data_IF_488868441101
#
_entry.id   IF_488868441101
#
_cell.length_a   1.000
_cell.length_b   1.000
_cell.length_c   1.000
_cell.angle_alpha   90.00
_cell.angle_beta   90.00
_cell.angle_gamma   90.00
#
_symmetry.space_group_name_H-M   'P 1'
#
loop_
_entity.id
_entity.type
_entity.pdbx_description
1 polymer ?
#
# COMPACT_ATOMS: atom_id res chain seq x y z
N UNK A 1 -40.72 5.88 65.17
CA UNK A 1 -41.69 6.44 64.46
C UNK A 1 -40.40 5.96 63.03
N UNK A 2 -41.43 5.17 62.03
CA UNK A 2 -41.32 4.59 61.09
C UNK A 2 -40.25 4.93 60.06
N UNK A 3 -39.25 4.51 59.38
CA UNK A 3 -38.79 4.13 57.88
C UNK A 3 -38.06 3.23 57.67
N UNK A 4 -38.37 2.66 57.29
CA UNK A 4 -37.34 1.34 56.20
C UNK A 4 -36.59 1.80 55.70
N UNK A 5 -35.11 1.54 55.31
CA UNK A 5 -34.33 1.18 54.28
C UNK A 5 -34.06 -0.32 54.20
N UNK A 6 -34.51 -0.98 53.24
CA UNK A 6 -34.57 -2.22 52.66
C UNK A 6 -32.78 -2.45 52.22
N UNK A 7 -31.77 -3.42 52.66
CA UNK A 7 -31.29 -4.01 52.55
C UNK A 7 -31.83 -4.82 50.87
N UNK A 8 -31.50 -4.92 49.71
CA UNK A 8 -31.97 -5.21 49.09
C UNK A 8 -30.32 -5.83 48.07
N UNK A 9 -30.52 -7.04 47.85
CA UNK A 9 -29.99 -8.12 47.51
C UNK A 9 -29.48 -7.89 45.93
N UNK A 10 -28.60 -8.43 45.28
CA UNK A 10 -28.55 -8.82 43.87
C UNK A 10 -29.56 -9.67 43.60
N UNK A 11 -29.93 -9.32 41.94
CA UNK A 11 -30.17 -10.37 41.91
C UNK A 11 -29.22 -10.94 40.44
N UNK A 12 -28.86 -11.94 40.24
CA UNK A 12 -27.80 -12.89 39.09
C UNK A 12 -29.05 -12.75 38.57
N UNK A 13 -28.46 -12.04 37.29
CA UNK A 13 -28.94 -12.13 35.86
C UNK A 13 -27.98 -11.32 34.82
N UNK A 14 -27.66 -11.61 33.87
CA UNK A 14 -27.05 -12.86 32.76
C UNK A 14 -26.00 -12.13 31.89
N UNK A 15 -24.78 -13.40 32.26
CA UNK A 15 -23.53 -13.32 30.98
C UNK A 15 -24.13 -13.39 30.07
N UNK A 16 -24.68 -12.05 29.29
CA UNK A 16 -24.79 -11.82 28.14
C UNK A 16 -23.56 -11.39 27.31
N UNK A 17 -22.55 -11.94 27.05
CA UNK A 17 -21.69 -11.85 25.94
C UNK A 17 -21.84 -10.59 25.41
N UNK A 18 -21.16 -9.07 24.93
CA UNK A 18 -21.04 -8.48 24.42
C UNK A 18 -21.11 -8.94 22.98
N UNK A 19 -21.51 -10.11 22.00
CA UNK A 19 -21.45 -9.85 21.23
C UNK A 19 -21.96 -8.91 20.36
N UNK A 20 -21.13 -8.29 19.45
CA UNK A 20 -21.68 -6.98 19.00
C UNK A 20 -22.30 -7.09 17.54
N UNK A 21 -23.35 -7.50 18.22
CA UNK A 21 -24.91 -7.08 17.62
C UNK A 21 -24.82 -5.85 16.29
N UNK A 22 -24.41 -6.01 14.79
CA UNK A 22 -24.75 -5.15 14.15
C UNK A 22 -25.80 -4.91 14.30
N UNK A 23 -26.16 -3.50 14.74
CA UNK A 23 -27.89 -3.08 14.63
C UNK A 23 -27.86 -1.74 13.45
N UNK A 24 -29.12 -1.81 13.21
CA UNK A 24 -29.36 -0.63 12.00
C UNK A 24 -29.05 0.34 12.47
N UNK A 25 -29.66 1.19 13.68
CA UNK A 25 -28.93 2.53 14.22
C UNK A 25 -27.42 2.53 14.47
N UNK A 26 -26.90 1.44 15.09
CA UNK A 26 -25.37 1.54 14.99
C UNK A 26 -24.30 1.59 12.81
N UNK A 27 -24.74 0.84 12.56
CA UNK A 27 -24.67 0.74 10.84
C UNK A 27 -25.08 2.47 10.85
N UNK A 28 -26.16 3.10 10.68
CA UNK A 28 -26.34 4.24 10.32
C UNK A 28 -25.68 5.41 10.54
N UNK A 29 -24.78 5.64 12.24
CA UNK A 29 -24.35 6.14 12.37
C UNK A 29 -22.57 6.31 11.79
N UNK A 30 -22.46 4.98 11.00
CA UNK A 30 -20.58 5.10 10.90
C UNK A 30 -21.08 6.04 9.14
N UNK A 31 -19.97 6.41 8.22
CA UNK A 31 -19.86 6.72 7.40
C UNK A 31 -20.44 5.77 5.82
N UNK A 32 -20.77 6.47 5.09
CA UNK A 32 -20.74 5.56 3.78
C UNK A 32 -19.90 4.71 3.13
N UNK A 33 -18.30 5.04 3.36
CA UNK A 33 -17.52 4.41 2.98
C UNK A 33 -17.27 2.92 4.43
N UNK A 34 -17.18 3.14 5.20
CA UNK A 34 -17.22 2.29 6.69
C UNK A 34 -18.59 1.47 6.28
N UNK A 35 -19.71 1.57 6.16
CA UNK A 35 -20.68 0.92 6.20
C UNK A 35 -20.63 -0.29 4.69
N UNK A 36 -19.66 0.65 3.37
CA UNK A 36 -19.99 -0.24 2.52
C UNK A 36 -18.47 -1.47 2.68
N UNK A 37 -17.74 -0.76 3.69
CA UNK A 37 -16.35 -1.71 3.98
C UNK A 37 -16.93 -2.88 4.94
N UNK A 38 -18.02 -2.47 5.67
CA UNK A 38 -18.91 -3.84 6.57
C UNK A 38 -19.42 -4.31 5.75
N UNK A 39 -20.63 -4.08 4.60
CA UNK A 39 -20.93 -4.58 3.88
C UNK A 39 -20.37 -5.74 3.29
N UNK A 40 -19.06 -4.93 2.63
CA UNK A 40 -18.17 -6.44 1.35
C UNK A 40 -17.62 -7.59 2.72
N UNK A 41 -17.01 -6.63 4.18
CA UNK A 41 -16.41 -7.85 4.60
C UNK A 41 -17.40 -8.85 5.45
N UNK A 42 -18.92 -8.10 5.53
CA UNK A 42 -19.84 -9.01 5.59
C UNK A 42 -20.33 -10.26 5.03
N UNK A 43 -20.50 -9.80 3.51
CA UNK A 43 -20.71 -11.28 2.43
C UNK A 43 -19.15 -11.77 2.88
N UNK A 44 -17.96 -11.53 2.08
CA UNK A 44 -16.55 -12.38 2.94
C UNK A 44 -17.12 -13.37 3.51
N UNK A 45 -17.75 -13.10 4.86
CA UNK A 45 -17.79 -14.03 5.90
C UNK A 45 -19.18 -14.79 6.08
N UNK A 46 -19.96 -14.51 4.88
CA UNK A 46 -21.14 -15.27 5.42
C UNK A 46 -22.05 -14.87 6.38
N UNK A 47 -22.31 -13.56 7.04
CA UNK A 47 -22.91 -12.94 7.34
C UNK A 47 -23.45 -11.91 6.74
N UNK A 48 -24.73 -12.71 5.61
CA UNK A 48 -25.48 -12.38 4.87
C UNK A 48 -26.60 -11.15 5.67
N UNK A 49 -26.79 -11.12 6.85
CA UNK A 49 -28.32 -10.66 7.87
C UNK A 49 -27.38 -8.90 7.89
N UNK A 50 -26.32 -8.71 8.20
CA UNK A 50 -25.15 -8.12 7.96
C UNK A 50 -25.05 -6.94 7.10
N UNK A 51 -24.89 -7.69 6.09
CA UNK A 51 -24.80 -7.49 4.42
C UNK A 51 -25.99 -6.24 4.17
N UNK A 52 -27.19 -7.28 4.17
CA UNK A 52 -28.28 -6.86 3.81
C UNK A 52 -28.88 -5.58 4.53
N UNK A 53 -28.81 -6.05 5.72
CA UNK A 53 -28.40 -4.68 6.64
C UNK A 53 -27.83 -3.03 5.98
N UNK A 54 -26.42 -3.36 5.67
CA UNK A 54 -25.38 -2.23 5.41
C UNK A 54 -26.42 -1.54 3.93
N UNK A 55 -26.67 -2.73 3.14
CA UNK A 55 -27.53 -2.66 1.51
C UNK A 55 -28.03 -1.50 1.70
N UNK A 56 -29.34 -1.98 2.57
CA UNK A 56 -30.46 -1.29 3.23
C UNK A 56 -29.99 0.30 3.15
N UNK A 57 -29.41 0.40 4.25
CA UNK A 57 -29.00 1.49 4.76
C UNK A 57 -28.29 1.61 3.76
N UNK A 58 -27.46 1.56 2.91
CA UNK A 58 -26.87 2.43 1.80
C UNK A 58 -27.75 2.94 0.38
N UNK A 59 -28.59 2.51 0.51
CA UNK A 59 -29.74 2.73 -0.58
C UNK A 59 -30.73 3.92 0.21
N UNK A 60 -30.80 3.94 1.16
CA UNK A 60 -31.92 5.08 2.21
C UNK A 60 -30.84 6.75 2.10
N UNK A 61 -29.29 6.26 2.79
CA UNK A 61 -28.32 7.39 2.22
C UNK A 61 -28.70 8.13 0.80
N UNK A 62 -28.69 9.85 1.13
CA UNK A 62 -28.69 10.23 -0.26
C UNK A 62 -27.33 9.94 -0.79
N UNK A 63 -27.64 9.82 -2.34
CA UNK A 63 -26.52 9.26 -3.19
C UNK A 63 -25.64 10.78 -3.27
N UNK A 64 -24.68 11.17 -2.34
CA UNK A 64 -24.02 12.28 -2.97
C UNK A 64 -23.36 11.57 -4.22
N UNK A 65 -24.81 12.44 -5.33
CA UNK A 65 -23.79 12.93 -6.56
C UNK A 65 -22.98 13.99 -6.25
N UNK A 66 -21.73 14.12 -6.67
CA UNK A 66 -20.69 14.98 -6.50
C UNK A 66 -20.94 16.33 -6.47
N UNK A 67 -21.91 17.47 -5.63
CA UNK A 67 -21.59 18.42 -5.43
C UNK A 67 -20.07 18.67 -5.13
N UNK A 68 -19.57 19.49 -5.84
CA UNK A 68 -18.19 20.13 -5.32
C UNK A 68 -18.16 20.85 -3.97
N UNK A 69 -18.39 20.04 -3.33
CA UNK A 69 -17.94 20.99 -1.88
C UNK A 69 -16.41 20.85 -1.64
N UNK A 70 -16.06 22.06 -1.58
CA UNK A 70 -15.02 22.60 -1.43
C UNK A 70 -13.92 22.20 -0.07
N UNK A 71 -13.10 21.19 -0.57
CA UNK A 71 -11.97 20.67 -0.09
C UNK A 71 -10.76 21.56 -0.05
N UNK A 72 -11.03 22.03 1.05
CA UNK A 72 -9.82 22.72 1.60
C UNK A 72 -7.80 22.68 0.95
N UNK A 73 -7.40 23.66 0.04
CA UNK A 73 -6.93 23.56 -0.98
C UNK A 73 -5.20 22.90 -0.75
N UNK A 74 -5.08 21.96 -1.16
CA UNK A 74 -4.53 21.20 -1.25
C UNK A 74 -4.20 21.07 -2.58
N UNK A 75 -3.45 22.08 -3.15
CA UNK A 75 -2.93 22.26 -4.77
C UNK A 75 -3.63 21.27 -5.40
N UNK A 76 -4.61 21.66 -6.39
CA UNK A 76 -4.83 20.82 -7.41
C UNK A 76 -3.59 20.43 -8.62
N UNK A 77 -2.78 20.93 -8.04
CA UNK A 77 -0.93 20.76 -9.15
C UNK A 77 -0.38 19.74 -7.93
N UNK A 78 -0.84 19.37 -6.66
CA UNK A 78 -0.29 18.68 -5.76
C UNK A 78 -0.51 17.21 -6.29
N UNK A 79 -1.85 16.91 -6.28
CA UNK A 79 -2.22 15.78 -7.18
C UNK A 79 -1.83 15.42 -8.68
N UNK A 80 -2.22 16.28 -9.41
CA UNK A 80 -1.54 16.05 -10.44
C UNK A 80 -0.05 15.83 -10.83
N UNK A 81 0.89 16.46 -10.10
CA UNK A 81 2.30 15.98 -10.21
C UNK A 81 2.50 14.60 -8.92
N UNK A 82 1.49 13.81 -8.05
CA UNK A 82 1.48 12.77 -7.74
C UNK A 82 1.17 11.94 -8.59
N UNK A 83 -0.10 12.19 -9.34
CA UNK A 83 -0.66 11.29 -10.75
C UNK A 83 0.50 11.21 -12.19
N UNK A 84 1.23 12.35 -11.95
CA UNK A 84 2.07 12.16 -13.28
C UNK A 84 3.41 11.16 -12.82
N UNK A 85 3.90 11.18 -11.76
CA UNK A 85 4.84 10.35 -11.34
C UNK A 85 4.12 9.03 -11.14
N UNK A 86 2.87 9.14 -10.67
CA UNK A 86 2.10 7.54 -11.19
C UNK A 86 2.22 6.87 -12.53
N UNK A 87 1.85 7.72 -13.32
CA UNK A 87 1.55 7.73 -15.17
C UNK A 87 3.02 6.54 -15.20
N UNK A 88 4.65 7.70 -14.91
CA UNK A 88 5.36 7.73 -15.66
C UNK A 88 5.79 6.28 -15.02
N UNK A 89 6.03 6.30 -13.89
CA UNK A 89 6.12 4.66 -13.04
C UNK A 89 5.42 3.72 -13.45
N UNK A 90 3.99 3.74 -14.04
CA UNK A 90 3.66 2.63 -14.45
C UNK A 90 3.59 2.65 -16.26
N UNK A 91 3.83 3.22 -17.04
CA UNK A 91 4.64 3.32 -18.13
C UNK A 91 5.81 2.33 -18.14
N UNK A 92 6.33 2.83 -17.89
CA UNK A 92 8.53 2.69 -17.68
C UNK A 92 8.22 0.69 -16.96
N UNK A 93 7.39 0.72 -15.65
CA UNK A 93 6.99 -0.52 -15.23
C UNK A 93 6.66 -1.79 -16.44
N UNK A 94 5.76 -1.05 -17.30
CA UNK A 94 5.27 -1.82 -18.41
C UNK A 94 6.16 -2.26 -20.00
N UNK A 95 6.84 -1.45 -19.97
CA UNK A 95 8.10 -1.44 -21.16
C UNK A 95 9.16 -1.89 -20.47
N UNK A 96 9.28 -2.52 -19.34
CA UNK A 96 10.36 -3.05 -18.65
C UNK A 96 9.78 -4.79 -18.44
N UNK A 97 8.70 -5.10 -18.24
CA UNK A 97 7.96 -6.18 -18.82
C UNK A 97 7.97 -6.75 -20.08
N UNK A 98 7.57 -5.84 -20.77
CA UNK A 98 7.91 -6.30 -22.39
C UNK A 98 9.38 -6.78 -22.59
N UNK A 99 10.63 -5.83 -22.04
CA UNK A 99 11.94 -6.20 -22.12
C UNK A 99 12.85 -7.44 -21.84
N UNK A 100 11.89 -7.73 -20.52
CA UNK A 100 12.77 -8.56 -19.33
C UNK A 100 11.46 -9.67 -18.93
N UNK A 101 12.10 -10.89 -18.97
CA UNK A 101 11.07 -11.60 -17.86
C UNK A 101 11.24 -11.66 -15.91
N UNK A 102 10.32 -10.57 -15.98
CA UNK A 102 10.34 -10.10 -14.53
C UNK A 102 8.95 -10.85 -13.69
N UNK A 103 8.90 -12.41 -14.13
CA UNK A 103 8.14 -13.08 -13.73
C UNK A 103 8.54 -13.74 -12.23
N UNK A 104 7.40 -13.74 -11.37
CA UNK A 104 7.78 -14.21 -9.93
C UNK A 104 8.64 -16.14 -10.19
N UNK A 105 8.10 -16.65 -11.54
CA UNK A 105 8.55 -18.01 -11.89
C UNK A 105 10.30 -18.32 -12.10
N UNK A 106 10.58 -16.84 -12.87
CA UNK A 106 11.85 -16.69 -13.39
C UNK A 106 12.88 -15.94 -12.67
N UNK A 107 12.07 -15.05 -11.32
CA UNK A 107 12.94 -15.21 -10.14
C UNK A 107 12.97 -16.31 -9.66
N UNK A 108 12.28 -16.87 -8.62
CA UNK A 108 12.30 -18.46 -8.32
C UNK A 108 13.54 -19.28 -8.80
N UNK A 109 13.19 -19.73 -9.88
CA UNK A 109 14.19 -20.48 -10.98
C UNK A 109 15.51 -19.83 -10.51
N UNK A 110 15.93 -18.22 -10.55
CA UNK A 110 17.19 -18.07 -10.65
C UNK A 110 17.45 -17.40 -9.09
N UNK A 111 16.87 -17.84 -8.43
CA UNK A 111 17.49 -17.90 -6.83
C UNK A 111 16.84 -19.14 -5.95
N UNK A 112 17.13 -20.61 -6.89
CA UNK A 112 16.72 -21.72 -6.03
C UNK A 112 17.67 -21.93 -4.94
N UNK A 113 18.91 -21.61 -4.86
CA UNK A 113 19.82 -21.22 -4.05
C UNK A 113 19.95 -20.86 -2.43
N UNK A 114 18.62 -20.07 -2.26
CA UNK A 114 18.06 -19.13 -1.28
C UNK A 114 16.74 -20.05 -0.62
N UNK A 115 17.50 -20.26 1.12
CA UNK A 115 16.31 -20.80 1.42
C UNK A 115 15.20 -20.08 1.89
N UNK A 116 13.86 -20.94 1.42
CA UNK A 116 12.68 -19.95 1.66
C UNK A 116 12.80 -18.87 1.01
N UNK A 117 13.11 -18.39 -0.58
CA UNK A 117 12.76 -17.20 -1.09
C UNK A 117 11.48 -17.19 -2.04
N UNK A 118 10.93 -15.89 -1.70
CA UNK A 118 9.74 -15.48 -1.99
C UNK A 118 9.85 -14.27 -2.36
N UNK A 119 9.44 -14.76 -4.38
CA UNK A 119 9.99 -13.67 -5.20
C UNK A 119 8.72 -12.23 -4.54
N UNK A 120 9.06 -11.26 -5.39
CA UNK A 120 7.96 -10.26 -5.12
C UNK A 120 7.39 -10.00 -6.56
N UNK A 121 5.91 -10.10 -6.97
CA UNK A 121 5.21 -9.42 -8.28
C UNK A 121 5.84 -8.14 -8.87
N UNK A 122 6.47 -8.12 -9.50
CA UNK A 122 7.00 -6.83 -10.26
C UNK A 122 6.34 -5.31 -10.01
N UNK A 123 5.04 -5.71 -10.37
CA UNK A 123 4.28 -4.54 -10.17
C UNK A 123 3.04 -5.19 -9.15
N UNK A 124 1.64 -4.64 -8.57
CA UNK A 124 0.88 -4.53 -8.16
C UNK A 124 -0.26 -5.64 -8.66
N UNK A 125 -1.49 -6.27 -8.00
CA UNK A 125 -1.74 -7.19 -8.38
C UNK A 125 -2.81 -7.30 -9.38
N UNK A 126 -3.20 -6.42 -9.37
CA UNK A 126 -3.67 -5.49 -10.61
C UNK A 126 -3.52 -5.13 -11.92
N UNK A 127 -1.99 -4.86 -11.76
CA UNK A 127 -1.20 -4.24 -12.70
C UNK A 127 -0.88 -3.01 -12.32
N UNK A 128 -0.95 -2.51 -11.64
CA UNK A 128 -0.54 -0.45 -11.17
C UNK A 128 0.91 -0.96 -10.76
N UNK A 129 0.85 0.59 -10.47
CA UNK A 129 2.22 0.60 -9.27
C UNK A 129 1.78 0.26 -7.99
N UNK A 130 2.87 -0.30 -7.35
CA UNK A 130 2.44 -0.56 -5.64
C UNK A 130 2.11 0.46 -5.03
N UNK A 131 0.94 0.45 -3.49
CA UNK A 131 1.64 1.82 -2.56
C UNK A 131 2.32 0.92 -1.49
N UNK A 132 3.05 2.01 -1.39
CA UNK A 132 4.21 1.02 0.53
C UNK A 132 3.34 1.18 1.29
N UNK A 133 3.64 0.50 2.20
CA UNK A 133 2.94 0.04 3.63
C UNK A 133 3.02 1.56 4.64
N UNK A 134 3.74 2.54 4.57
CA UNK A 134 4.18 3.31 5.38
C UNK A 134 3.21 4.69 5.19
N UNK A 135 2.71 5.24 4.12
CA UNK A 135 1.68 6.10 4.03
C UNK A 135 0.80 6.48 5.24
N UNK A 136 0.56 5.37 5.80
CA UNK A 136 -0.50 5.06 7.00
C UNK A 136 0.51 5.26 8.08
N UNK A 137 1.48 5.28 8.44
CA UNK A 137 2.43 5.44 9.85
C UNK A 137 3.70 6.14 9.89
N UNK A 138 4.32 6.72 8.47
CA UNK A 138 5.62 7.12 8.37
C UNK A 138 5.65 8.89 7.75
N UNK A 139 6.36 9.06 7.63
CA UNK A 139 7.06 10.29 7.25
C UNK A 139 6.70 10.75 5.73
N UNK A 140 6.38 9.40 5.02
CA UNK A 140 5.54 10.10 3.87
C UNK A 140 4.49 10.09 3.30
N UNK A 141 3.92 11.09 2.30
CA UNK A 141 2.35 11.33 2.08
C UNK A 141 2.21 10.42 1.22
N UNK A 142 2.98 10.57 0.62
CA UNK A 142 2.98 9.32 -1.08
C UNK A 142 4.13 8.72 -1.13
N UNK A 143 4.07 7.57 -1.35
CA UNK A 143 4.89 6.41 -1.90
C UNK A 143 4.20 5.23 -2.80
N UNK A 144 4.68 5.50 -4.11
CA UNK A 144 4.20 3.94 -5.27
C UNK A 144 5.71 3.99 -5.65
N UNK A 145 5.44 2.41 -5.74
CA UNK A 145 6.57 2.00 -6.34
C UNK A 145 6.51 0.32 -7.27
N UNK A 146 7.48 0.63 -7.95
CA UNK A 146 7.70 -1.03 -8.41
C UNK A 146 9.18 -1.84 -7.64
N UNK A 147 9.00 -3.21 -7.82
CA UNK A 147 10.09 -3.88 -7.37
C UNK A 147 10.11 -5.23 -7.76
N UNK A 148 11.50 -6.09 -7.96
CA UNK A 148 11.86 -7.01 -8.32
C UNK A 148 12.95 -7.42 -7.11
N UNK A 149 12.67 -8.41 -6.95
CA UNK A 149 13.12 -9.49 -5.64
C UNK A 149 13.83 -10.60 -6.37
N UNK A 150 15.39 -10.79 -6.27
CA UNK A 150 15.99 -11.73 -7.30
C UNK A 150 17.14 -12.06 -6.87
N UNK A 151 17.93 -13.11 -6.36
CA UNK A 151 18.87 -13.74 -5.57
C UNK A 151 18.96 -13.16 -4.02
N UNK A 152 20.02 -12.71 -3.70
CA UNK A 152 20.06 -11.63 -2.50
C UNK A 152 19.61 -10.29 -2.65
N UNK A 153 19.45 -9.59 -4.10
CA UNK A 153 19.07 -8.34 -4.33
C UNK A 153 17.65 -8.05 -4.13
N UNK A 154 17.49 -6.95 -3.56
CA UNK A 154 15.66 -6.81 -3.80
C UNK A 154 16.08 -4.72 -4.13
N UNK A 155 15.52 -4.56 -5.56
CA UNK A 155 15.52 -3.84 -6.38
C UNK A 155 14.39 -3.04 -6.22
N UNK A 156 14.10 -1.85 -5.85
CA UNK A 156 12.73 -0.96 -5.86
C UNK A 156 13.08 0.55 -6.40
N UNK A 157 12.06 0.29 -7.20
CA UNK A 157 11.79 2.16 -7.86
C UNK A 157 10.80 2.62 -7.44
N UNK A 158 11.01 3.42 -6.58
CA UNK A 158 9.86 4.48 -5.76
C UNK A 158 9.63 5.91 -6.21
N UNK A 159 8.50 6.46 -6.60
CA UNK A 159 8.36 7.68 -6.43
C UNK A 159 7.77 8.51 -5.22
N UNK A 160 7.86 9.17 -4.30
CA UNK A 160 7.65 8.98 -2.81
C UNK A 160 7.87 10.91 -2.79
N UNK A 161 6.72 10.97 -1.54
CA UNK A 161 6.48 12.45 -1.24
C UNK A 161 6.94 12.65 0.02
N UNK A 162 7.93 13.26 0.96
CA UNK A 162 7.58 13.68 2.15
C UNK A 162 6.71 14.50 3.10
N UNK A 163 5.99 14.31 4.22
CA UNK A 163 5.15 15.63 4.37
C UNK A 163 5.65 16.71 4.79
N UNK A 164 6.43 16.95 4.87
CA UNK A 164 6.97 18.72 5.04
C UNK A 164 7.75 18.94 3.36
N UNK A 165 7.58 18.13 2.45
CA UNK A 165 8.00 17.90 1.13
C UNK A 165 7.06 18.67 -0.18
N UNK A 166 7.06 19.44 -0.76
CA UNK A 166 6.19 19.77 -2.16
C UNK A 166 6.51 18.49 -3.00
N UNK A 167 7.37 18.67 -3.06
CA UNK A 167 8.18 17.82 -4.09
C UNK A 167 8.30 16.27 -4.52
N UNK A 168 8.02 15.59 -5.65
CA UNK A 168 7.87 14.56 -5.80
C UNK A 168 9.82 14.00 -5.93
N UNK A 169 10.04 12.94 -4.91
CA UNK A 169 11.33 12.56 -5.31
C UNK A 169 11.43 11.07 -5.20
N UNK A 170 12.32 10.57 -6.63
CA UNK A 170 12.60 9.18 -6.70
C UNK A 170 13.65 8.49 -5.93
N UNK A 171 13.49 7.22 -5.79
CA UNK A 171 14.30 6.37 -5.07
C UNK A 171 14.42 5.28 -5.70
N UNK A 172 15.93 5.08 -5.88
CA UNK A 172 16.13 3.76 -6.34
C UNK A 172 16.77 3.20 -5.07
N UNK A 173 16.19 1.57 -4.29
CA UNK A 173 16.72 0.98 -3.13
C UNK A 173 17.47 0.03 -4.06
N UNK A 174 18.59 -0.69 -3.47
CA UNK A 174 19.37 -1.93 -4.13
C UNK A 174 20.62 -2.11 -3.01
N UNK A 175 21.50 -3.22 -3.19
CA UNK A 175 22.50 -3.33 -2.50
C UNK A 175 23.59 -2.27 -2.72
N UNK A 176 24.57 -2.20 -1.61
CA UNK A 176 25.58 -0.83 -1.22
C UNK A 176 26.28 -1.17 -2.71
N UNK A 177 26.79 -2.05 -3.15
CA UNK A 177 27.52 -1.68 -4.43
C UNK A 177 26.84 -1.94 -5.63
N UNK A 178 25.62 -1.51 -5.45
CA UNK A 178 25.08 -1.38 -6.61
C UNK A 178 24.60 -0.27 -7.22
N UNK A 179 24.73 0.88 -6.13
CA UNK A 179 24.55 2.42 -6.21
C UNK A 179 25.74 3.29 -6.28
N UNK A 180 25.64 4.09 -7.54
CA UNK A 180 26.60 4.68 -7.54
C UNK A 180 26.87 5.85 -6.01
N UNK A 181 25.70 6.58 -5.38
CA UNK A 181 26.11 7.32 -4.09
C UNK A 181 24.65 6.74 -3.06
N UNK A 182 25.36 5.45 -2.44
CA UNK A 182 24.85 5.11 -1.90
C UNK A 182 24.32 5.55 -0.20
N UNK A 183 22.91 5.65 0.12
CA UNK A 183 22.44 6.33 1.60
C UNK A 183 21.31 5.22 1.84
N UNK A 184 21.72 5.08 3.40
CA UNK A 184 21.37 4.22 4.48
C UNK A 184 19.59 4.88 4.46
N UNK A 185 18.63 3.79 4.13
CA UNK A 185 16.98 4.09 3.99
C UNK A 185 16.96 4.79 4.95
N UNK A 186 17.39 4.67 6.25
CA UNK A 186 16.76 5.39 7.40
C UNK A 186 17.35 6.83 7.36
N UNK A 187 18.71 6.98 7.05
CA UNK A 187 18.69 8.40 6.76
C UNK A 187 18.15 9.39 5.66
N UNK A 188 17.41 8.71 4.75
CA UNK A 188 16.40 9.72 3.56
C UNK A 188 14.96 9.01 3.64
N UNK A 189 14.99 7.83 4.48
CA UNK A 189 13.05 8.14 5.38
C UNK A 189 13.17 8.37 6.23
N UNK A 190 13.06 9.49 6.72
CA UNK A 190 13.07 9.54 8.68
C UNK A 190 11.84 8.95 9.45
N UNK A 191 12.07 7.95 10.39
CA UNK A 191 11.31 6.86 11.13
C UNK A 191 11.03 5.53 10.34
N UNK A 192 11.66 5.46 9.10
CA UNK A 192 11.93 3.81 8.78
C UNK A 192 13.50 3.08 9.38
N UNK A 193 12.70 2.24 9.89
CA UNK A 193 13.93 1.65 11.00
C UNK A 193 14.77 0.56 9.63
N UNK A 194 15.45 0.48 9.30
CA UNK A 194 16.54 -0.12 8.18
C UNK A 194 16.29 -1.87 8.48
N UNK A 195 15.77 -2.28 9.70
CA UNK A 195 15.68 -3.95 9.82
C UNK A 195 14.40 -4.06 9.87
N UNK A 196 13.58 -3.06 9.72
CA UNK A 196 11.92 -3.16 9.76
C UNK A 196 11.74 -3.82 7.78
N UNK A 197 12.70 -3.70 6.92
CA UNK A 197 12.12 -4.37 5.65
C UNK A 197 12.85 -5.41 5.19
N UNK A 198 13.56 -5.99 6.20
CA UNK A 198 14.43 -6.87 6.10
C UNK A 198 15.81 -6.97 7.00
N UNK A 199 16.15 -8.65 6.76
CA UNK A 199 17.70 -8.82 7.52
C UNK A 199 18.80 -7.79 7.38
N UNK A 200 19.23 -7.29 6.39
CA UNK A 200 19.84 -6.24 6.14
C UNK A 200 19.61 -4.80 5.61
N UNK A 201 20.83 -3.79 5.91
CA UNK A 201 20.36 -2.85 5.85
C UNK A 201 20.20 -2.61 4.33
N UNK A 202 18.89 -1.90 4.20
CA UNK A 202 19.01 -1.16 2.50
C UNK A 202 19.34 0.05 2.55
N UNK A 203 19.79 0.34 1.12
CA UNK A 203 20.72 1.52 1.13
C UNK A 203 19.57 2.18 -0.46
N UNK A 204 19.60 3.54 -0.20
CA UNK A 204 18.93 4.43 -1.48
C UNK A 204 19.61 5.16 -1.88
N UNK A 205 19.31 5.67 -2.91
CA UNK A 205 19.82 6.43 -4.11
C UNK A 205 18.57 7.40 -4.26
N UNK A 206 18.44 8.90 -3.97
CA UNK A 206 17.32 10.05 -4.49
C UNK A 206 17.96 11.09 -5.98
N UNK A 207 16.80 10.80 -6.55
CA UNK A 207 16.51 11.66 -8.01
C UNK A 207 15.49 12.62 -8.27
N UNK A 208 16.05 14.04 -8.49
CA UNK A 208 14.91 14.71 -8.87
C UNK A 208 14.54 14.72 -10.39
N UNK A 209 14.66 13.86 -10.88
CA UNK A 209 14.44 13.63 -12.51
C UNK A 209 14.09 12.05 -12.32
N UNK A 210 13.13 11.88 -13.33
CA UNK A 210 12.20 10.61 -13.65
C UNK A 210 13.69 9.36 -14.55
N UNK A 211 13.96 10.28 -15.31
CA UNK A 211 14.81 9.84 -16.21
C UNK A 211 16.01 9.13 -15.61
N UNK A 212 17.04 9.66 -14.85
CA UNK A 212 18.11 9.45 -14.45
C UNK A 212 17.78 8.27 -13.57
N UNK A 213 16.64 8.25 -12.90
CA UNK A 213 16.52 7.14 -11.57
C UNK A 213 16.39 5.80 -12.47
N UNK A 214 15.04 6.06 -13.76
CA UNK A 214 14.56 5.01 -14.36
C UNK A 214 15.79 4.31 -15.42
N UNK A 215 16.15 5.13 -15.77
CA UNK A 215 18.21 5.05 -16.40
C UNK A 215 18.57 4.02 -15.32
N UNK A 216 19.19 3.99 -14.07
CA UNK A 216 19.75 3.65 -12.92
C UNK A 216 18.73 2.36 -12.91
N UNK A 217 17.74 2.35 -12.53
CA UNK A 217 16.72 1.12 -12.28
C UNK A 217 17.10 -0.08 -13.70
N UNK A 218 16.83 0.58 -14.81
CA UNK A 218 16.86 -0.37 -16.07
C UNK A 218 18.46 -1.16 -16.06
N UNK A 219 19.56 -0.20 -15.62
CA UNK A 219 20.57 -0.85 -15.55
C UNK A 219 20.38 -1.63 -14.52
N UNK A 220 20.20 -2.00 -13.52
CA UNK A 220 20.03 -2.79 -12.36
C UNK A 220 19.40 -4.01 -12.95
N UNK A 221 18.37 -3.79 -13.56
CA UNK A 221 16.98 -4.82 -14.62
C UNK A 221 18.00 -5.55 -14.77
N UNK A 222 18.65 -4.89 -16.18
CA UNK A 222 19.12 -5.49 -16.96
C UNK A 222 20.84 -6.34 -16.32
N UNK A 223 21.00 -6.37 -15.37
CA UNK A 223 22.16 -7.43 -14.89
C UNK A 223 21.18 -8.43 -14.05
N UNK A 224 20.00 -8.60 -13.41
CA UNK A 224 19.59 -9.85 -13.00
C UNK A 224 18.63 -10.14 -13.45
N UNK A 225 17.87 -9.42 -14.42
CA UNK A 225 16.92 -10.09 -15.21
C UNK A 225 16.85 -10.63 -16.42
N UNK A 226 16.60 -11.76 -17.02
CA UNK A 226 16.85 -11.98 -18.82
C UNK A 226 16.06 -11.44 -19.36
N UNK A 227 16.35 -11.13 -20.60
CA UNK A 227 15.35 -10.54 -21.59
C UNK A 227 14.48 -11.42 -22.13
N UNK A 228 13.39 -10.78 -22.35
CA UNK A 228 12.08 -11.55 -22.89
C UNK A 228 12.50 -12.01 -24.69
N UNK A 229 12.68 -13.73 -24.62
CA UNK A 229 12.84 -13.90 -25.70
C UNK A 229 11.75 -13.55 -26.90
N UNK A 230 12.44 -13.01 -27.90
CA UNK A 230 11.10 -12.35 -29.08
C UNK A 230 10.36 -13.59 -29.50
N UNK A 231 9.28 -13.51 -29.14
CA UNK A 231 7.91 -14.47 -29.72
C UNK A 231 8.16 -14.60 -30.94
N UNK A 232 8.61 -15.97 -30.83
CA UNK A 232 9.23 -16.41 -32.70
C UNK A 232 7.51 -16.68 -33.39
N UNK A 233 7.08 -16.06 -34.14
CA UNK A 233 5.95 -16.16 -34.81
C UNK A 233 6.26 -17.51 -35.93
#
# INVERSE_FOLDING_TARGET
MKNDTKTNILPKSTLATQASAWTFDRIKQMSRDDISNLSYNATARGQTEVAELCQSILKTLPTTKSVKGKRSSSSSTDNESENLAVESLEKFGRELIELYDLSEKTARRLSNDIPKFTPHKFMGKDGFVKTGGKGKKGALKFDKYISYRIQNETLVFSAVKLKESSDILYEIQASLGDLPTPKKLSEVRPGVDDLSIGKEPRYAQHFLHFEEAANLFKMLIDKFAPKTQPVSN
#
